data_IF_969779223842
#
_entry.id   IF_969779223842
#
_cell.length_a   1.000
_cell.length_b   1.000
_cell.length_c   1.000
_cell.angle_alpha   90.00
_cell.angle_beta   90.00
_cell.angle_gamma   90.00
#
_symmetry.space_group_name_H-M   'P 1'
#
loop_
_entity.id
_entity.type
_entity.pdbx_description
1 polymer ?
#
# COMPACT_ATOMS: atom_id res chain seq x y z
N UNK A 1 23.13 17.00 14.36
CA UNK A 1 21.79 16.96 13.91
C UNK A 1 21.98 15.30 14.01
N UNK A 2 20.93 15.15 15.41
CA UNK A 2 20.79 13.07 16.03
C UNK A 2 20.42 12.83 14.49
N UNK A 3 21.02 10.51 14.05
CA UNK A 3 20.97 10.08 13.41
C UNK A 3 19.07 10.52 13.09
N UNK A 4 19.24 10.32 12.01
CA UNK A 4 17.13 10.05 11.74
C UNK A 4 16.45 8.75 12.16
N UNK A 5 15.07 9.21 12.76
CA UNK A 5 14.25 8.66 13.58
C UNK A 5 15.17 8.43 14.99
N UNK A 6 16.10 8.89 15.38
CA UNK A 6 16.39 8.63 17.28
C UNK A 6 15.76 9.51 17.79
N UNK A 7 14.83 10.57 17.02
CA UNK A 7 14.12 11.39 18.08
C UNK A 7 12.33 10.82 18.53
N UNK A 8 12.42 9.21 17.31
CA UNK A 8 11.03 8.51 17.71
C UNK A 8 11.21 7.37 18.64
N UNK A 9 12.74 6.65 18.79
CA UNK A 9 13.05 5.74 19.93
C UNK A 9 13.09 6.61 21.23
N UNK A 10 13.79 8.10 21.20
CA UNK A 10 13.77 8.58 22.31
C UNK A 10 11.94 9.29 22.94
N UNK A 11 11.28 9.41 22.01
CA UNK A 11 9.92 9.59 22.43
C UNK A 11 9.19 8.50 22.93
N UNK A 12 9.28 7.18 22.55
CA UNK A 12 8.73 6.16 23.03
C UNK A 12 9.23 5.92 24.38
N UNK A 13 11.06 6.25 24.61
CA UNK A 13 11.05 5.38 25.74
C UNK A 13 10.87 6.20 26.98
N UNK A 14 10.53 7.49 26.57
CA UNK A 14 9.86 8.51 27.69
C UNK A 14 8.47 8.17 27.91
N UNK A 15 7.54 7.52 27.09
CA UNK A 15 6.81 7.17 27.12
C UNK A 15 6.48 6.38 28.50
N UNK A 16 4.92 6.43 28.98
CA UNK A 16 4.85 5.49 30.80
C UNK A 16 3.77 4.09 30.03
N UNK A 17 3.85 4.25 28.65
CA UNK A 17 3.37 2.94 27.94
C UNK A 17 4.49 1.95 27.86
N UNK A 18 4.35 1.02 28.42
CA UNK A 18 4.94 -0.46 28.49
C UNK A 18 5.36 -1.07 26.42
N UNK A 19 4.03 -0.75 26.23
CA UNK A 19 4.01 -1.46 24.66
C UNK A 19 5.21 -0.38 24.09
N UNK A 20 5.05 1.27 24.21
CA UNK A 20 6.13 1.81 23.49
C UNK A 20 7.47 1.89 24.37
N UNK A 21 7.81 1.16 25.47
CA UNK A 21 9.07 1.52 25.40
C UNK A 21 9.45 0.26 25.42
N UNK A 22 8.84 -1.03 24.85
CA UNK A 22 9.22 -2.36 24.18
C UNK A 22 9.59 -1.79 22.43
N UNK A 23 8.69 -1.23 22.02
CA UNK A 23 8.87 -0.79 20.84
C UNK A 23 10.20 0.39 20.82
N UNK A 24 10.25 0.80 21.60
CA UNK A 24 12.02 2.08 21.27
C UNK A 24 13.11 0.95 21.61
N UNK A 25 12.81 -0.16 22.83
CA UNK A 25 14.18 -1.10 22.47
C UNK A 25 14.41 -1.98 21.58
N UNK A 26 13.35 -2.33 20.96
CA UNK A 26 13.93 -2.98 19.34
C UNK A 26 13.98 -1.83 18.10
N UNK A 27 13.86 -0.69 18.44
CA UNK A 27 14.50 0.55 17.53
C UNK A 27 15.50 0.69 17.09
N UNK A 28 15.94 0.32 15.86
CA UNK A 28 16.78 0.56 14.92
C UNK A 28 16.81 1.63 13.71
N UNK A 29 17.93 2.63 13.71
CA UNK A 29 17.75 4.07 13.30
C UNK A 29 18.51 3.66 11.73
N UNK A 30 17.53 3.76 10.61
CA UNK A 30 18.12 3.58 8.95
C UNK A 30 18.62 5.37 9.12
N UNK A 31 19.77 5.40 8.13
CA UNK A 31 20.85 6.69 7.38
C UNK A 31 19.74 7.59 7.13
N UNK A 32 18.36 6.76 6.28
CA UNK A 32 17.10 7.83 5.61
C UNK A 32 16.19 7.00 5.08
N UNK A 33 15.11 7.43 5.10
CA UNK A 33 13.74 7.25 4.65
C UNK A 33 13.67 6.04 3.42
N UNK A 34 14.60 6.32 2.81
CA UNK A 34 14.93 5.58 1.45
C UNK A 34 15.68 3.91 1.65
N UNK A 35 16.28 3.96 2.55
CA UNK A 35 17.06 2.64 3.06
C UNK A 35 16.61 1.99 4.36
N UNK A 36 15.51 2.86 5.27
CA UNK A 36 14.89 2.32 5.79
C UNK A 36 13.83 1.47 4.59
N UNK A 37 12.62 2.02 4.28
CA UNK A 37 12.07 1.10 3.08
C UNK A 37 12.41 0.05 2.38
N UNK A 38 13.91 0.51 2.20
CA UNK A 38 14.81 -0.61 1.16
C UNK A 38 15.16 -1.64 2.32
N UNK A 39 15.10 -1.51 3.41
CA UNK A 39 15.08 -2.85 4.49
C UNK A 39 13.88 -3.18 4.64
N UNK A 40 12.77 -2.75 4.72
CA UNK A 40 11.59 -3.37 4.89
C UNK A 40 11.17 -4.15 3.27
N UNK A 41 11.67 -4.08 2.27
CA UNK A 41 11.50 -4.81 0.73
C UNK A 41 12.57 -5.96 1.31
N UNK A 42 13.63 -5.73 1.85
CA UNK A 42 14.62 -6.99 1.73
C UNK A 42 14.81 -7.99 3.10
N UNK A 43 14.59 -7.09 3.91
CA UNK A 43 15.13 -7.98 5.11
C UNK A 43 13.79 -8.21 6.17
N UNK A 44 12.20 -7.83 5.65
CA UNK A 44 10.69 -8.09 5.88
C UNK A 44 11.03 -7.00 6.96
N UNK A 45 11.74 -6.01 7.35
CA UNK A 45 11.79 -5.07 8.87
C UNK A 45 9.96 -4.20 8.65
N UNK A 46 9.53 -3.43 9.66
CA UNK A 46 8.70 -2.47 9.24
C UNK A 46 10.07 -1.14 9.44
N UNK A 47 9.54 -0.60 8.60
CA UNK A 47 9.77 1.13 8.11
C UNK A 47 8.70 2.37 8.85
N UNK A 48 8.50 3.20 10.18
CA UNK A 48 7.88 3.94 10.78
C UNK A 48 8.39 5.33 10.81
N UNK A 49 7.58 6.31 10.21
CA UNK A 49 7.42 7.61 9.82
C UNK A 49 6.08 8.07 9.26
N UNK A 50 6.08 9.17 9.52
CA UNK A 50 4.80 9.82 8.94
C UNK A 50 4.25 9.96 7.76
N UNK A 51 2.69 9.11 8.15
CA UNK A 51 2.38 8.59 7.04
C UNK A 51 2.21 9.55 5.43
N UNK A 52 2.02 10.51 5.63
CA UNK A 52 2.17 11.15 4.11
C UNK A 52 3.29 11.34 3.55
N UNK A 53 4.32 11.41 4.63
CA UNK A 53 5.70 11.67 3.86
C UNK A 53 6.05 10.24 3.33
N UNK A 54 5.91 9.08 3.91
CA UNK A 54 5.91 7.78 3.43
C UNK A 54 5.19 7.46 2.28
N UNK A 55 3.58 7.95 2.19
CA UNK A 55 3.13 7.47 1.31
C UNK A 55 3.43 8.49 -0.64
N UNK A 56 4.25 10.06 -0.47
CA UNK A 56 5.46 10.62 -0.86
C UNK A 56 6.23 10.07 -1.67
N UNK A 57 7.07 9.22 -0.55
CA UNK A 57 8.72 9.17 -1.12
C UNK A 57 8.36 7.48 -2.08
N UNK A 58 7.12 6.68 -1.26
CA UNK A 58 6.51 5.34 -1.88
C UNK A 58 6.00 5.63 -3.25
N UNK A 59 5.41 6.82 -3.14
CA UNK A 59 4.86 7.27 -4.78
C UNK A 59 5.65 7.39 -5.78
N UNK A 60 7.19 8.24 -5.25
CA UNK A 60 8.14 8.97 -6.31
C UNK A 60 9.34 7.65 -6.23
N UNK A 61 9.73 6.93 -5.65
CA UNK A 61 10.97 6.30 -5.87
C UNK A 61 10.72 4.51 -5.75
N UNK A 62 9.32 3.90 -4.89
CA UNK A 62 8.84 2.68 -5.32
C UNK A 62 7.62 2.14 -5.84
N UNK A 63 7.33 3.25 -6.32
CA UNK A 63 5.98 2.49 -7.77
C UNK A 63 6.35 2.50 -8.97
N UNK A 64 6.31 1.14 -8.88
CA UNK A 64 6.96 1.00 -10.74
C UNK A 64 6.18 1.58 -11.61
N UNK A 65 6.55 1.22 -13.15
CA UNK A 65 5.98 2.02 -14.31
C UNK A 65 4.34 2.01 -14.48
N UNK A 66 3.91 0.60 -14.16
CA UNK A 66 2.30 -0.25 -14.15
C UNK A 66 1.67 0.54 -12.84
N UNK A 67 2.23 1.85 -11.91
CA UNK A 67 1.75 2.08 -10.89
C UNK A 67 1.49 1.18 -9.61
N UNK A 68 1.67 0.04 -9.76
CA UNK A 68 2.25 -0.90 -8.78
C UNK A 68 3.11 -0.42 -7.69
N UNK A 69 2.96 -0.53 -6.16
CA UNK A 69 4.31 -0.79 -5.09
C UNK A 69 4.35 -2.19 -4.44
N UNK A 70 5.30 -2.41 -3.81
CA UNK A 70 5.57 -3.92 -3.24
C UNK A 70 5.31 -3.51 -1.93
N UNK A 71 5.44 -1.83 -1.18
CA UNK A 71 5.51 -1.44 -0.09
C UNK A 71 4.03 -1.13 0.20
N UNK A 72 3.19 -1.93 1.24
CA UNK A 72 1.95 -1.40 1.81
C UNK A 72 2.11 -0.54 2.60
N UNK A 73 0.90 0.45 3.27
CA UNK A 73 0.97 0.83 4.13
C UNK A 73 0.10 1.05 5.41
N UNK A 74 0.15 0.89 6.75
CA UNK A 74 -0.20 0.60 7.60
C UNK A 74 -1.61 1.58 8.22
N UNK A 75 -3.20 0.89 7.57
CA UNK A 75 -4.41 1.50 7.91
C UNK A 75 -4.12 2.65 8.95
N UNK A 76 -3.61 2.53 10.24
CA UNK A 76 -3.62 3.46 11.31
C UNK A 76 -1.90 4.24 11.31
N UNK A 77 -2.05 4.99 12.21
CA UNK A 77 -1.14 6.24 12.64
C UNK A 77 -0.48 5.59 14.33
N UNK A 78 0.13 5.36 14.27
CA UNK A 78 0.42 5.17 15.47
C UNK A 78 0.42 6.36 16.87
N UNK A 79 0.81 7.10 16.04
CA UNK A 79 1.02 8.89 17.15
C UNK A 79 0.33 9.91 15.90
N UNK A 80 -0.68 10.99 16.44
CA UNK A 80 -0.87 11.74 15.04
C UNK A 80 0.12 12.64 14.32
N UNK A 81 0.61 12.52 13.46
CA UNK A 81 1.56 13.28 12.77
C UNK A 81 1.39 14.74 12.88
N UNK A 82 1.76 15.72 14.11
CA UNK A 82 1.65 17.35 13.98
C UNK A 82 2.51 17.79 13.03
N UNK A 83 2.20 18.99 12.31
CA UNK A 83 3.27 19.45 11.85
C UNK A 83 2.92 20.72 12.61
N UNK A 84 4.45 21.55 12.25
CA UNK A 84 4.53 22.45 13.12
C UNK A 84 5.47 23.44 12.36
N UNK A 85 5.45 24.92 12.52
CA UNK A 85 6.42 26.01 12.21
C UNK A 85 7.48 26.28 13.19
N UNK A 86 8.82 26.17 12.99
CA UNK A 86 9.31 26.37 14.57
C UNK A 86 9.68 27.76 14.30
N UNK A 87 9.55 29.02 15.27
CA UNK A 87 9.41 30.17 15.29
C UNK A 87 10.27 30.68 16.39
N UNK A 88 11.07 31.60 16.22
CA UNK A 88 12.02 31.92 17.45
C UNK A 88 10.87 32.22 18.87
N UNK A 89 11.86 32.08 19.58
CA UNK A 89 10.84 31.99 21.19
C UNK A 89 10.32 33.68 21.09
N UNK A 90 11.24 34.48 20.83
CA UNK A 90 10.13 35.83 21.02
C UNK A 90 10.01 36.81 19.47
N UNK A 91 9.72 36.16 18.52
CA UNK A 91 9.76 36.14 17.06
C UNK A 91 8.45 37.23 17.58
N UNK A 92 8.69 38.54 17.08
CA UNK A 92 7.13 39.89 17.33
C UNK A 92 6.13 39.76 16.23
N UNK A 93 6.72 38.24 15.26
CA UNK A 93 5.17 38.22 14.63
C UNK A 93 4.56 37.17 14.98
N UNK A 94 5.29 36.27 16.11
CA UNK A 94 4.40 34.85 15.96
C UNK A 94 3.08 35.44 16.47
N UNK A 95 2.56 35.97 17.03
CA UNK A 95 0.76 36.47 17.51
C UNK A 95 0.26 36.55 15.74
N UNK A 96 0.70 37.43 14.77
CA UNK A 96 -0.02 37.87 13.72
C UNK A 96 0.03 36.63 12.92
N UNK A 97 1.27 35.78 13.10
CA UNK A 97 1.42 34.29 12.41
C UNK A 97 0.22 33.23 12.54
N UNK A 98 0.40 33.39 13.89
CA UNK A 98 -0.91 32.00 14.28
C UNK A 98 -1.96 32.89 13.92
N UNK A 99 -2.57 34.02 13.94
CA UNK A 99 -3.58 34.29 13.89
C UNK A 99 -4.08 34.03 11.97
N UNK A 100 -2.88 34.38 11.29
CA UNK A 100 -3.12 34.03 9.95
C UNK A 100 -2.83 32.20 9.42
N UNK A 101 -2.23 31.81 10.04
CA UNK A 101 -2.54 30.16 10.48
C UNK A 101 -3.71 29.42 10.47
N UNK A 102 -4.05 30.36 11.50
CA UNK A 102 -6.01 29.83 12.10
C UNK A 102 -6.85 30.50 11.23
N UNK A 103 -7.00 31.60 10.62
CA UNK A 103 -7.97 32.52 9.82
C UNK A 103 -7.74 31.38 8.22
N UNK A 104 -6.52 30.94 7.69
CA UNK A 104 -6.47 29.77 6.81
C UNK A 104 -6.56 28.46 7.02
N UNK A 105 -6.77 27.92 7.86
CA UNK A 105 -7.01 26.50 8.66
C UNK A 105 -8.53 26.15 8.95
N UNK A 106 -8.55 27.13 9.41
CA UNK A 106 -10.44 27.42 9.30
C UNK A 106 -11.40 27.66 7.69
N UNK A 107 -10.93 28.95 7.53
CA UNK A 107 -11.74 29.54 6.61
C UNK A 107 -11.03 28.60 4.81
N UNK A 108 -10.23 28.16 4.39
CA UNK A 108 -9.39 27.67 3.63
C UNK A 108 -9.42 26.13 3.49
N UNK A 109 -8.77 25.65 4.43
CA UNK A 109 -7.96 24.40 4.44
C UNK A 109 -9.68 23.56 4.65
N UNK A 110 -10.38 23.92 5.29
CA UNK A 110 -11.67 23.30 5.91
C UNK A 110 -12.61 23.53 5.28
N UNK A 111 -13.26 24.37 4.76
CA UNK A 111 -14.27 25.00 4.07
C UNK A 111 -13.99 24.55 2.56
N UNK A 112 -13.01 25.12 1.84
CA UNK A 112 -12.83 24.96 0.32
C UNK A 112 -12.26 23.87 0.12
N UNK A 113 -11.56 22.79 1.13
CA UNK A 113 -10.95 21.44 0.60
C UNK A 113 -9.31 21.98 0.28
N UNK A 114 -8.49 23.08 0.22
CA UNK A 114 -7.86 23.19 -0.75
C UNK A 114 -6.88 22.26 -0.24
N UNK A 115 -6.20 22.03 0.79
CA UNK A 115 -5.24 21.36 1.60
C UNK A 115 -5.49 19.57 0.82
N UNK A 116 -6.36 19.13 0.75
CA UNK A 116 -6.82 17.65 0.31
C UNK A 116 -6.67 18.03 -1.24
N UNK A 117 -6.88 18.82 -1.84
CA UNK A 117 -6.44 18.96 -3.43
C UNK A 117 -5.49 18.87 -3.55
N UNK A 118 -4.33 20.39 -3.12
CA UNK A 118 -2.87 20.50 -2.75
C UNK A 118 -2.41 18.90 -2.64
N UNK A 119 -2.52 18.57 -1.56
CA UNK A 119 -2.43 16.94 -1.49
C UNK A 119 -2.04 16.10 -2.42
N UNK A 120 -3.41 16.50 -2.88
CA UNK A 120 -3.50 15.00 -4.28
C UNK A 120 -3.04 15.64 -5.33
N UNK A 121 -3.09 16.90 -5.57
CA UNK A 121 -1.82 17.70 -7.00
C UNK A 121 -0.44 16.73 -6.87
N UNK A 122 -0.07 16.95 -5.64
CA UNK A 122 1.47 17.18 -5.17
C UNK A 122 1.86 15.16 -5.59
N UNK A 123 0.93 14.19 -4.94
CA UNK A 123 0.88 12.74 -5.08
C UNK A 123 0.63 12.42 -6.66
N UNK A 124 0.14 12.91 -6.89
CA UNK A 124 -0.56 12.49 -8.76
C UNK A 124 0.95 13.70 -9.70
N UNK A 125 1.76 14.44 -9.52
CA UNK A 125 2.90 15.16 -10.11
C UNK A 125 4.17 14.31 -9.25
N UNK A 126 3.74 13.88 -7.83
CA UNK A 126 5.02 12.46 -7.59
C UNK A 126 5.22 11.35 -8.16
N UNK A 127 3.68 10.89 -8.44
CA UNK A 127 3.58 8.98 -9.59
C UNK A 127 4.02 9.91 -10.90
N UNK A 128 3.44 11.15 -11.49
CA UNK A 128 3.79 11.14 -13.18
C UNK A 128 5.31 11.12 -12.67
N UNK A 129 6.45 11.73 -11.99
CA UNK A 129 7.47 12.25 -12.32
C UNK A 129 8.48 10.64 -12.12
N UNK A 130 7.56 9.78 -11.26
CA UNK A 130 8.42 8.47 -11.09
C UNK A 130 7.76 7.62 -12.19
N UNK A 131 7.27 7.74 -12.84
CA UNK A 131 6.64 7.15 -14.35
C UNK A 131 7.64 7.65 -15.32
N UNK A 132 8.05 8.88 -15.44
CA UNK A 132 8.75 9.49 -16.60
C UNK A 132 10.55 9.05 -15.78
N UNK A 133 11.02 8.81 -15.02
CA UNK A 133 12.15 8.17 -14.54
C UNK A 133 12.29 6.90 -14.97
N UNK A 134 11.01 6.21 -14.80
CA UNK A 134 11.22 4.55 -15.43
C UNK A 134 11.21 4.34 -16.97
N UNK A 135 10.69 5.22 -17.58
CA UNK A 135 10.77 5.35 -19.17
C UNK A 135 11.85 5.98 -19.46
N UNK A 136 12.44 6.85 -18.69
CA UNK A 136 14.04 7.61 -19.22
C UNK A 136 14.73 6.48 -19.27
N UNK A 137 15.32 5.57 -18.00
CA UNK A 137 15.72 4.10 -17.74
C UNK A 137 15.29 2.99 -18.36
N UNK A 138 14.15 2.88 -18.90
CA UNK A 138 13.75 1.75 -20.09
C UNK A 138 14.65 2.25 -21.45
N UNK A 139 14.54 3.56 -21.75
CA UNK A 139 14.83 3.66 -23.15
C UNK A 139 16.68 4.00 -23.12
N UNK A 140 17.40 4.14 -22.07
CA UNK A 140 18.81 4.22 -21.55
C UNK A 140 19.09 2.55 -21.79
N UNK A 141 18.32 1.85 -21.06
CA UNK A 141 18.48 0.53 -21.36
C UNK A 141 18.04 -0.45 -22.81
N UNK A 142 17.75 0.30 -23.63
CA UNK A 142 17.30 -0.56 -24.48
C UNK A 142 18.54 0.26 -25.69
N UNK A 143 19.01 1.59 -25.69
CA UNK A 143 20.22 1.78 -26.18
C UNK A 143 21.43 0.94 -26.28
N UNK A 144 21.47 0.21 -25.15
CA UNK A 144 22.51 -0.73 -24.41
C UNK A 144 22.74 -2.07 -24.97
N UNK A 145 21.22 -2.86 -25.39
CA UNK A 145 21.33 -4.46 -25.74
C UNK A 145 20.03 -4.76 -24.93
N UNK A 146 19.38 -5.55 -26.02
CA UNK A 146 17.93 -6.13 -26.47
C UNK A 146 18.15 -6.88 -24.75
N UNK A 147 16.29 -6.52 -23.97
CA UNK A 147 16.45 -7.58 -23.12
C UNK A 147 14.45 -7.15 -23.45
N UNK A 148 13.89 -7.76 -23.99
CA UNK A 148 12.65 -8.08 -23.87
C UNK A 148 12.12 -7.84 -21.95
N UNK A 149 11.11 -6.71 -21.96
CA UNK A 149 10.57 -7.00 -20.53
C UNK A 149 9.42 -6.64 -21.15
N UNK A 150 8.40 -6.86 -20.92
CA UNK A 150 6.94 -7.34 -21.04
C UNK A 150 6.66 -5.84 -20.43
N UNK A 151 5.95 -5.01 -21.23
CA UNK A 151 5.15 -4.38 -20.73
C UNK A 151 3.87 -5.02 -20.43
N UNK A 152 3.76 -4.91 -19.07
CA UNK A 152 2.39 -5.47 -18.24
C UNK A 152 1.39 -4.00 -18.54
N UNK A 153 0.39 -4.36 -19.11
CA UNK A 153 -0.38 -3.16 -19.13
C UNK A 153 -1.72 -3.56 -17.86
N UNK A 154 -1.79 -2.82 -17.03
CA UNK A 154 -2.24 -2.81 -16.22
C UNK A 154 -3.80 -3.52 -15.87
N UNK A 155 -4.78 -4.32 -16.89
CA UNK A 155 -6.14 -4.52 -16.92
C UNK A 155 -5.26 -6.47 -16.18
N UNK A 156 -5.34 -6.05 -14.92
CA UNK A 156 -5.12 -7.48 -14.59
C UNK A 156 -6.49 -8.43 -14.57
N UNK A 157 -6.22 -8.92 -15.85
CA UNK A 157 -7.15 -10.26 -15.99
C UNK A 157 -7.16 -11.08 -15.00
N UNK A 158 -8.53 -11.29 -14.66
CA UNK A 158 -8.96 -12.55 -13.52
C UNK A 158 -8.55 -13.61 -13.75
N UNK A 159 -7.31 -13.94 -13.06
CA UNK A 159 -6.55 -15.29 -13.59
C UNK A 159 -7.27 -16.53 -13.10
N UNK A 160 -7.42 -17.53 -14.13
CA UNK A 160 -8.10 -18.88 -13.39
C UNK A 160 -7.92 -19.21 -12.00
N UNK A 161 -6.55 -18.86 -11.74
CA UNK A 161 -6.33 -19.33 -10.31
C UNK A 161 -8.42 -18.92 -9.03
N UNK A 162 -7.87 -17.89 -9.32
CA UNK A 162 -9.45 -16.91 -8.42
C UNK A 162 -10.73 -17.44 -9.26
N UNK A 163 -10.67 -18.34 -10.52
CA UNK A 163 -12.01 -18.96 -10.65
C UNK A 163 -12.36 -20.60 -10.03
N UNK A 164 -10.92 -21.24 -9.72
CA UNK A 164 -10.91 -22.51 -9.37
C UNK A 164 -11.89 -23.11 -8.49
N UNK A 165 -12.09 -21.95 -7.22
CA UNK A 165 -13.04 -22.95 -6.73
C UNK A 165 -14.38 -23.07 -7.08
N UNK A 166 -15.19 -21.87 -8.15
CA UNK A 166 -16.16 -22.14 -8.74
C UNK A 166 -15.89 -23.38 -10.20
N UNK A 167 -15.23 -23.18 -10.71
CA UNK A 167 -15.19 -24.66 -11.34
C UNK A 167 -14.96 -26.20 -11.13
N UNK A 168 -13.97 -26.32 -9.42
CA UNK A 168 -14.43 -27.37 -8.86
C UNK A 168 -16.06 -27.49 -8.24
N UNK A 169 -16.61 -27.23 -7.83
CA UNK A 169 -17.69 -27.10 -7.86
C UNK A 169 -18.79 -27.38 -9.00
N UNK A 170 -19.04 -26.87 -10.17
CA UNK A 170 -19.08 -27.60 -11.08
C UNK A 170 -18.62 -28.71 -10.96
N UNK A 171 -17.78 -28.82 -11.73
CA UNK A 171 -16.77 -30.42 -11.84
C UNK A 171 -17.48 -31.35 -11.09
N UNK A 172 -18.02 -31.13 -9.32
CA UNK A 172 -18.74 -31.91 -8.28
C UNK A 172 -20.21 -32.06 -8.62
N UNK A 173 -20.31 -30.97 -8.97
CA UNK A 173 -21.94 -31.24 -9.39
C UNK A 173 -22.23 -32.11 -10.76
N UNK A 174 -21.21 -31.71 -11.97
CA UNK A 174 -21.30 -32.85 -12.88
C UNK A 174 -21.58 -34.41 -12.32
N UNK A 175 -20.13 -34.68 -11.53
CA UNK A 175 -20.31 -35.96 -10.86
C UNK A 175 -21.43 -36.58 -10.45
N UNK A 176 -21.91 -35.98 -9.46
CA UNK A 176 -23.16 -36.38 -8.93
C UNK A 176 -24.21 -36.18 -9.42
N UNK A 177 -24.41 -35.45 -10.82
CA UNK A 177 -25.61 -36.04 -11.85
C UNK A 177 -25.13 -37.00 -12.05
N UNK A 178 -24.31 -37.52 -12.73
CA UNK A 178 -23.24 -38.59 -13.52
C UNK A 178 -23.88 -39.86 -12.69
N UNK A 179 -23.41 -39.89 -11.12
CA UNK A 179 -23.77 -40.81 -10.58
C UNK A 179 -25.55 -40.87 -10.42
N UNK A 180 -26.37 -39.90 -9.91
CA UNK A 180 -27.64 -40.46 -9.86
C UNK A 180 -28.27 -40.90 -11.20
N UNK A 181 -28.15 -40.42 -12.13
CA UNK A 181 -28.34 -40.85 -13.63
C UNK A 181 -27.97 -42.58 -13.68
N UNK A 182 -26.75 -42.70 -13.46
CA UNK A 182 -26.24 -44.29 -13.69
C UNK A 182 -27.40 -45.21 -12.16
N UNK A 183 -27.63 -44.81 -11.60
CA UNK A 183 -28.21 -45.11 -10.36
C UNK A 183 -29.78 -45.62 -11.13
N UNK A 184 -30.19 -44.56 -11.69
CA UNK A 184 -31.97 -44.59 -11.94
C UNK A 184 -31.67 -45.73 -13.22
N UNK A 185 -30.79 -45.56 -14.32
CA UNK A 185 -30.45 -46.64 -15.27
C UNK A 185 -30.37 -47.87 -14.46
N UNK A 186 -30.02 -48.02 -13.50
CA UNK A 186 -29.55 -49.68 -13.23
C UNK A 186 -31.10 -50.16 -12.88
N UNK A 187 -31.51 -48.65 -11.65
CA UNK A 187 -33.49 -49.20 -10.86
C UNK A 187 -33.72 -49.93 -11.90
N UNK A 188 -33.94 -48.92 -13.26
CA UNK A 188 -35.05 -49.02 -14.33
C UNK A 188 -34.71 -50.23 -14.75
N UNK A 189 -33.62 -50.91 -15.43
CA UNK A 189 -33.38 -51.72 -15.72
C UNK A 189 -34.00 -53.23 -14.95
N UNK A 190 -33.74 -52.75 -13.49
CA UNK A 190 -33.76 -54.13 -12.54
C UNK A 190 -35.43 -54.35 -12.64
N UNK A 191 -36.32 -52.89 -12.38
CA UNK A 191 -37.82 -52.83 -12.37
C UNK A 191 -38.24 -53.64 -13.81
N UNK A 192 -37.80 -53.72 -14.68
CA UNK A 192 -37.97 -53.47 -16.35
C UNK A 192 -38.14 -55.17 -16.60
N UNK A 193 -36.89 -56.61 -15.75
CA UNK A 193 -37.21 -57.50 -15.81
C UNK A 193 -37.73 -58.18 -14.78
N UNK A 194 -38.72 -57.76 -14.03
CA UNK A 194 -39.83 -58.34 -12.75
C UNK A 194 -41.04 -58.36 -13.21
N UNK A 195 -41.37 -57.72 -14.14
CA UNK A 195 -42.99 -57.89 -15.12
C UNK A 195 -42.83 -58.97 -16.23
N UNK A 196 -41.86 -59.51 -17.07
CA UNK A 196 -41.55 -60.70 -17.67
C UNK A 196 -41.81 -61.96 -17.54
N UNK A 197 -42.46 -62.18 -16.29
CA UNK A 197 -42.96 -63.87 -16.25
C UNK A 197 -44.06 -63.85 -15.79
#
# INVERSE_FOLDING_TARGET
>A
MPPYGEHFRNFFSKSDSNVFQALASLWDSAPSVKEGLMYALQKKEAHIEARRFLELVIAEQFTKADGSTDLYLGRESIFPGLSAWPIPHDAPYKYELDRCILAIIENIFMEAGLYEKWSQDVMEDARKRSRERHLMALNDTNSGGETKLSAASSNQALTIVHMQGALMLHLLGLIIALLVFISEIISSGCASTTISK
#
